data_IF_378262427380
#
_entry.id   IF_378262427380
#
_cell.length_a   1.000
_cell.length_b   1.000
_cell.length_c   1.000
_cell.angle_alpha   90.00
_cell.angle_beta   90.00
_cell.angle_gamma   90.00
#
_symmetry.space_group_name_H-M   'P 1'
#
loop_
_entity.id
_entity.type
_entity.pdbx_description
1 polymer ?
#
# COMPACT_ATOMS: atom_id res chain seq x y z
N UNK A 1 0.87 14.17 12.01
CA UNK A 1 0.37 13.83 10.46
C UNK A 1 0.45 13.05 9.75
N UNK A 2 -0.23 12.18 8.75
CA UNK A 2 0.32 11.10 8.20
C UNK A 2 0.75 11.60 6.99
N UNK A 3 1.76 10.93 6.26
CA UNK A 3 2.63 10.86 5.52
C UNK A 3 2.40 9.52 4.77
N UNK A 4 2.77 9.26 3.32
CA UNK A 4 2.56 8.50 2.20
C UNK A 4 4.07 8.71 1.33
N UNK A 5 4.71 7.55 1.39
CA UNK A 5 5.65 7.47 -0.08
C UNK A 5 5.94 6.08 -0.01
N UNK A 6 6.58 5.75 -1.40
CA UNK A 6 7.47 4.46 -1.92
C UNK A 6 8.23 4.43 -0.88
N UNK A 7 8.88 2.78 -0.59
CA UNK A 7 9.83 2.34 -0.44
C UNK A 7 11.30 2.20 -1.36
N UNK A 8 12.18 2.46 -0.73
CA UNK A 8 13.79 2.09 -1.57
C UNK A 8 13.61 0.41 -0.86
N UNK A 9 14.24 0.00 -2.53
CA UNK A 9 14.30 -1.71 -2.41
C UNK A 9 15.07 -2.28 -1.59
N UNK A 10 16.36 -1.28 -0.40
CA UNK A 10 16.99 -1.29 0.75
C UNK A 10 16.17 -1.82 1.43
N UNK A 11 14.56 -0.76 1.83
CA UNK A 11 13.44 -0.98 3.09
C UNK A 11 13.15 -1.89 2.82
N UNK A 12 12.90 -3.23 1.60
CA UNK A 12 11.80 -4.18 1.59
C UNK A 12 11.94 -5.02 2.93
N UNK A 13 12.93 -5.66 3.11
CA UNK A 13 13.22 -6.48 4.32
C UNK A 13 12.83 -5.73 5.90
N UNK A 14 12.56 -4.39 5.45
CA UNK A 14 11.77 -4.32 6.92
C UNK A 14 10.20 -4.55 6.84
N UNK A 15 9.37 -4.96 5.93
CA UNK A 15 7.94 -5.23 5.38
C UNK A 15 7.76 -6.31 6.68
N UNK A 16 8.75 -7.52 6.42
CA UNK A 16 8.43 -8.67 7.37
C UNK A 16 8.68 -8.01 8.59
N UNK A 17 9.29 -7.09 8.97
CA UNK A 17 9.20 -6.83 10.44
C UNK A 17 7.54 -6.26 10.60
N UNK A 18 7.38 -5.31 10.34
CA UNK A 18 6.14 -4.35 10.08
C UNK A 18 4.97 -5.97 9.59
N UNK A 19 4.53 -6.74 9.23
CA UNK A 19 3.93 -7.43 8.89
C UNK A 19 3.62 -8.30 10.14
N UNK A 20 4.65 -8.71 11.10
CA UNK A 20 4.83 -9.98 12.11
C UNK A 20 4.43 -8.88 12.96
N UNK A 21 4.41 -7.79 13.23
CA UNK A 21 3.65 -6.67 14.43
C UNK A 21 1.94 -6.55 14.39
N UNK A 22 1.43 -6.80 12.81
CA UNK A 22 -0.02 -7.07 12.74
C UNK A 22 0.13 -8.60 13.90
N UNK A 23 -2.07 -8.46 14.00
CA UNK A 23 -2.45 -9.36 14.96
C UNK A 23 -2.71 -10.32 13.63
N UNK A 24 -2.91 -11.73 13.99
CA UNK A 24 -3.18 -12.98 13.46
C UNK A 24 -4.26 -12.57 12.63
N UNK A 25 -5.42 -12.05 12.91
CA UNK A 25 -6.73 -11.76 12.31
C UNK A 25 -6.60 -10.69 11.06
N UNK A 26 -5.68 -9.63 11.24
CA UNK A 26 -5.27 -8.80 9.90
C UNK A 26 -4.47 -9.35 9.10
N UNK A 27 -3.64 -10.43 9.48
CA UNK A 27 -2.81 -11.09 9.01
C UNK A 27 -3.25 -11.89 7.84
N UNK A 28 -3.95 -13.33 8.61
CA UNK A 28 -5.22 -13.87 7.79
C UNK A 28 -5.86 -13.40 7.07
N UNK A 29 -6.77 -12.20 7.05
CA UNK A 29 -7.32 -11.60 6.31
C UNK A 29 -6.98 -11.10 5.17
N UNK A 30 -5.84 -10.60 4.91
CA UNK A 30 -5.02 -10.13 4.30
C UNK A 30 -4.61 -10.85 3.13
N UNK A 31 -3.75 -12.41 4.08
CA UNK A 31 -3.25 -13.47 3.25
C UNK A 31 -4.48 -14.08 2.78
N UNK A 32 -5.59 -14.46 3.32
CA UNK A 32 -6.25 -15.09 3.11
C UNK A 32 -6.39 -16.77 3.67
N UNK A 33 -5.33 -16.71 4.15
CA UNK A 33 -4.57 -17.85 4.91
C UNK A 33 -4.03 -17.68 6.17
N UNK A 34 -3.88 -18.27 7.31
CA UNK A 34 -3.21 -18.20 7.90
C UNK A 34 -1.68 -18.41 7.88
N UNK A 35 -0.72 -17.19 8.00
CA UNK A 35 0.53 -16.67 7.73
C UNK A 35 0.93 -16.73 9.50
N UNK A 36 2.21 -17.80 9.22
CA UNK A 36 2.73 -17.47 10.56
C UNK A 36 4.04 -16.60 10.38
N UNK A 37 5.29 -16.72 11.05
CA UNK A 37 6.33 -15.50 11.06
C UNK A 37 7.32 -16.13 10.16
N UNK A 38 7.45 -17.41 9.94
CA UNK A 38 8.49 -18.13 8.73
C UNK A 38 8.16 -17.86 7.08
N UNK A 39 6.56 -18.35 7.37
CA UNK A 39 6.11 -18.05 6.05
C UNK A 39 6.03 -16.53 5.46
N UNK A 40 5.88 -15.31 6.86
CA UNK A 40 6.40 -13.87 6.29
C UNK A 40 7.80 -14.07 5.77
N UNK A 41 8.82 -14.39 6.39
CA UNK A 41 10.12 -14.08 6.17
C UNK A 41 10.38 -14.91 4.43
N UNK A 42 9.96 -16.18 4.31
CA UNK A 42 9.71 -16.58 3.10
C UNK A 42 9.29 -15.91 1.94
N UNK A 43 7.91 -15.24 2.17
CA UNK A 43 7.51 -14.32 1.28
C UNK A 43 8.45 -13.00 0.80
N UNK A 44 8.72 -12.60 2.04
CA UNK A 44 9.78 -11.00 1.72
C UNK A 44 11.04 -11.46 1.32
N UNK A 45 11.61 -12.38 1.44
CA UNK A 45 12.88 -12.52 0.99
C UNK A 45 12.77 -12.86 -0.56
N UNK A 46 11.54 -13.49 -0.94
CA UNK A 46 11.30 -13.66 -2.41
C UNK A 46 10.74 -12.38 -2.99
N UNK A 47 10.62 -10.99 -2.19
CA UNK A 47 10.39 -9.82 -2.67
C UNK A 47 11.63 -9.50 -2.78
N UNK A 48 12.41 -9.54 -1.54
CA UNK A 48 13.45 -8.91 -1.68
C UNK A 48 15.49 -9.13 -2.94
N UNK A 49 14.84 -10.98 -3.12
CA UNK A 49 15.73 -11.17 -4.44
C UNK A 49 15.54 -10.76 -5.83
N UNK A 50 13.85 -10.70 -5.96
CA UNK A 50 13.20 -9.79 -7.00
C UNK A 50 12.74 -8.42 -7.14
N UNK A 51 13.22 -7.76 -6.71
CA UNK A 51 12.96 -6.00 -6.41
C UNK A 51 12.55 -5.19 -7.82
N UNK A 52 12.72 -5.24 -8.42
CA UNK A 52 12.04 -4.42 -9.58
C UNK A 52 10.67 -5.34 -10.24
N UNK A 53 10.42 -6.54 -9.49
CA UNK A 53 8.61 -6.70 -10.13
C UNK A 53 7.93 -6.21 -8.95
N UNK A 54 8.12 -5.43 -7.52
CA UNK A 54 7.79 -5.58 -6.56
C UNK A 54 7.82 -3.61 -6.02
N UNK A 55 7.00 -2.96 -5.50
CA UNK A 55 6.60 -1.89 -5.32
C UNK A 55 6.07 -1.35 -4.01
N UNK A 56 6.54 -0.83 -2.76
CA UNK A 56 5.95 -0.47 -1.97
C UNK A 56 5.47 1.30 -1.63
N UNK A 57 3.72 1.20 -1.42
CA UNK A 57 3.66 2.55 -0.87
C UNK A 57 3.53 2.39 0.21
N UNK A 58 4.23 3.09 1.42
CA UNK A 58 3.33 3.09 2.97
C UNK A 58 3.39 4.40 3.50
N UNK A 59 2.04 4.38 4.29
CA UNK A 59 1.71 5.51 5.29
C UNK A 59 2.71 5.17 6.59
N UNK A 60 2.65 6.70 7.01
CA UNK A 60 3.88 6.90 8.05
C UNK A 60 2.89 7.56 9.30
N UNK A 61 3.07 7.39 10.12
CA UNK A 61 2.45 7.99 11.11
C UNK A 61 3.89 8.45 12.73
N UNK A 62 4.55 9.31 12.65
CA UNK A 62 5.43 9.70 13.83
C UNK A 62 6.85 8.21 13.32
N UNK A 63 6.87 8.12 12.52
CA UNK A 63 7.75 7.45 12.06
C UNK A 63 7.60 6.29 11.70
N UNK A 64 6.35 5.84 11.93
CA UNK A 64 5.97 4.13 12.14
C UNK A 64 5.18 4.17 10.85
N UNK A 65 5.08 2.75 10.03
CA UNK A 65 4.22 2.50 9.44
C UNK A 65 2.89 2.24 9.69
N UNK A 66 2.27 2.53 9.24
CA UNK A 66 0.41 1.84 9.84
C UNK A 66 -0.35 1.40 8.51
N UNK A 67 0.78 1.98 7.48
CA UNK A 67 -0.52 0.44 6.46
C UNK A 67 0.16 0.88 5.08
N UNK A 68 0.29 -0.17 4.34
CA UNK A 68 0.77 -0.41 3.12
C UNK A 68 0.16 -0.92 1.92
N UNK A 69 0.52 -0.70 0.95
CA UNK A 69 0.54 -0.94 -0.53
C UNK A 69 1.01 -1.67 -0.89
N UNK A 70 1.16 -3.09 -1.64
CA UNK A 70 2.14 -3.92 -2.33
C UNK A 70 1.59 -3.83 -3.17
N UNK A 71 2.54 -3.66 -4.40
CA UNK A 71 1.85 -3.94 -5.48
C UNK A 71 2.93 -4.20 -6.35
N UNK A 72 2.52 -5.61 -6.67
CA UNK A 72 3.51 -6.71 -7.70
C UNK A 72 2.96 -6.75 -9.33
N UNK A 73 4.18 -6.54 -10.12
CA UNK A 73 4.00 -6.89 -11.21
C UNK A 73 3.14 -8.61 -11.33
N UNK A 74 1.81 -8.77 -11.91
CA UNK A 74 1.48 -9.75 -12.36
C UNK A 74 1.77 -10.47 -13.27
N UNK A 75 1.34 -9.59 -14.78
CA UNK A 75 1.34 -9.97 -16.25
C UNK A 75 1.65 -8.68 -17.08
N UNK A 76 2.22 -8.45 -17.67
CA UNK A 76 2.81 -7.59 -19.11
C UNK A 76 1.28 -6.30 -19.06
N UNK A 77 1.91 -5.24 -18.14
CA UNK A 77 1.00 -4.06 -18.01
C UNK A 77 0.07 -4.22 -17.23
N UNK A 78 -0.09 -5.41 -16.28
CA UNK A 78 -1.24 -5.48 -15.16
C UNK A 78 -0.05 -5.40 -14.09
N UNK A 79 -0.74 -4.99 -12.91
CA UNK A 79 0.10 -4.87 -11.75
C UNK A 79 -1.45 -5.38 -10.20
N UNK A 80 -0.89 -6.15 -9.33
CA UNK A 80 -1.86 -6.77 -8.27
C UNK A 80 -1.61 -5.87 -7.15
N UNK A 81 -2.79 -5.05 -6.71
CA UNK A 81 -2.52 -4.87 -5.18
C UNK A 81 -3.17 -5.57 -3.74
N UNK A 82 -2.12 -5.61 -2.91
CA UNK A 82 -2.62 -5.66 -1.46
C UNK A 82 -2.42 -4.90 -0.56
N UNK A 83 -3.54 -4.38 -0.04
CA UNK A 83 -4.03 -3.20 1.11
C UNK A 83 -4.13 -3.74 2.60
N UNK A 84 -3.47 -3.03 3.14
CA UNK A 84 -3.22 -3.46 4.66
C UNK A 84 -2.87 -2.15 5.30
N UNK A 85 -4.31 -2.37 6.59
CA UNK A 85 -3.92 -1.16 7.19
C UNK A 85 -3.82 -1.13 8.94
N UNK A 86 -3.25 -0.88 9.48
CA UNK A 86 -3.26 -1.14 11.14
C UNK A 86 -4.10 -1.05 11.80
N UNK A 87 -4.80 -1.80 12.54
CA UNK A 87 -5.93 -1.93 13.29
C UNK A 87 -6.49 -0.72 13.91
N UNK A 88 -5.59 -0.20 14.92
CA UNK A 88 -5.34 0.61 15.15
C UNK A 88 -5.79 2.35 14.69
N UNK A 89 -5.26 2.18 13.38
CA UNK A 89 -5.43 3.35 12.28
C UNK A 89 -6.44 3.05 11.45
N UNK A 90 -7.22 2.13 10.96
CA UNK A 90 -8.50 2.15 10.90
C UNK A 90 -9.32 2.96 10.45
N UNK A 91 -10.53 3.19 9.58
CA UNK A 91 -11.44 4.11 10.12
C UNK A 91 -11.55 5.83 9.39
N UNK A 92 -9.78 5.75 9.30
CA UNK A 92 -9.11 7.69 9.04
C UNK A 92 -8.68 7.69 7.10
N UNK A 93 -9.51 6.98 6.47
CA UNK A 93 -9.51 6.98 5.20
C UNK A 93 -7.99 7.00 4.78
N UNK A 94 -6.98 6.21 5.58
CA UNK A 94 -5.45 5.29 5.06
C UNK A 94 -5.57 4.57 3.72
N UNK A 95 -6.55 3.89 3.69
CA UNK A 95 -6.01 3.20 2.48
C UNK A 95 -6.99 3.72 1.49
N UNK A 96 -7.83 4.51 1.82
CA UNK A 96 -8.57 5.47 0.02
C UNK A 96 -7.48 6.30 0.12
N UNK A 97 -7.14 6.95 1.00
CA UNK A 97 -5.59 7.87 0.34
C UNK A 97 -4.62 6.99 -0.17
N UNK A 98 -3.58 5.62 0.35
CA UNK A 98 -3.40 5.31 -0.52
C UNK A 98 -3.62 4.57 -1.40
N UNK A 99 -4.66 3.80 -1.91
CA UNK A 99 -5.35 3.66 -2.97
C UNK A 99 -5.00 4.53 -4.30
N UNK A 100 -5.88 6.12 -4.12
CA UNK A 100 -5.71 6.95 -4.75
C UNK A 100 -4.05 7.10 -5.29
N UNK A 101 -3.23 7.11 -4.88
CA UNK A 101 -1.93 7.30 -4.82
C UNK A 101 -1.46 6.73 -5.65
N UNK A 102 -1.41 4.53 -5.24
CA UNK A 102 -0.99 3.68 -6.32
C UNK A 102 -1.69 3.70 -7.43
N UNK A 103 -3.11 4.25 -8.04
CA UNK A 103 -3.64 4.02 -9.09
C UNK A 103 -2.74 5.18 -9.70
N UNK A 104 -2.97 6.39 -8.99
CA UNK A 104 -2.40 7.23 -10.07
C UNK A 104 -0.54 6.75 -10.88
N UNK A 105 0.00 6.25 -9.82
CA UNK A 105 1.55 6.03 -10.11
C UNK A 105 1.41 4.35 -11.06
N UNK A 106 0.15 4.08 -10.85
CA UNK A 106 0.41 2.60 -12.05
C UNK A 106 0.45 3.64 -13.10
N UNK A 107 -0.67 4.39 -13.05
CA UNK A 107 -1.34 4.56 -14.78
C UNK A 107 -0.29 5.53 -15.22
N UNK A 108 0.72 6.11 -14.38
CA UNK A 108 2.02 7.04 -14.71
C UNK A 108 2.91 6.05 -15.71
N UNK A 109 3.20 5.17 -15.08
CA UNK A 109 3.63 3.61 -15.65
C UNK A 109 3.68 2.84 -16.91
N UNK A 110 2.68 3.36 -16.98
CA UNK A 110 1.76 2.82 -18.73
C UNK A 110 0.83 1.58 -17.93
N UNK A 111 0.80 1.14 -16.88
CA UNK A 111 -0.14 -0.33 -16.67
C UNK A 111 -1.57 0.32 -16.97
N UNK A 112 -2.27 -0.71 -17.53
CA UNK A 112 -3.19 -0.92 -18.31
C UNK A 112 -4.39 -1.60 -17.66
N UNK A 113 -4.44 -2.15 -16.55
CA UNK A 113 -4.89 -2.84 -15.68
C UNK A 113 -4.65 -3.22 -14.09
N UNK A 114 -5.32 -2.96 -13.04
CA UNK A 114 -5.01 -3.16 -11.75
C UNK A 114 -6.08 -4.59 -11.35
N UNK A 115 -4.98 -5.68 -10.65
CA UNK A 115 -5.78 -6.55 -10.13
C UNK A 115 -5.89 -6.66 -8.63
N UNK A 116 -6.89 -6.96 -7.79
CA UNK A 116 -6.79 -7.61 -6.43
C UNK A 116 -7.78 -8.85 -6.09
N UNK A 117 -7.14 -9.47 -5.20
CA UNK A 117 -7.77 -10.19 -4.42
C UNK A 117 -7.83 -10.60 -3.18
N UNK A 118 -9.18 -10.37 -2.77
CA UNK A 118 -9.85 -10.70 -1.62
C UNK A 118 -10.33 -11.88 -1.08
N UNK A 119 -10.52 -12.23 0.43
CA UNK A 119 -11.39 -12.94 0.93
C UNK A 119 -12.70 -12.19 0.77
N UNK A 120 -14.03 -13.07 0.55
CA UNK A 120 -15.28 -12.76 0.67
C UNK A 120 -16.21 -11.99 1.82
N UNK A 121 -15.48 -12.34 3.06
CA UNK A 121 -15.75 -11.38 3.90
C UNK A 121 -15.31 -10.10 4.56
N UNK A 122 -14.07 -9.62 3.31
CA UNK A 122 -13.14 -8.94 3.74
C UNK A 122 -13.98 -7.46 3.29
N UNK A 123 -15.10 -7.14 3.84
CA UNK A 123 -16.17 -5.48 3.84
C UNK A 123 -15.80 -4.46 3.57
N UNK A 124 -13.94 -4.06 4.38
CA UNK A 124 -13.37 -3.22 4.18
C UNK A 124 -12.49 -3.26 3.17
N UNK A 125 -11.83 -3.99 2.22
CA UNK A 125 -11.65 -3.80 1.21
C UNK A 125 -12.32 -3.55 -0.02
N UNK A 126 -13.70 -4.53 0.62
CA UNK A 126 -14.89 -4.50 -0.68
C UNK A 126 -15.08 -3.44 -0.78
N UNK A 127 -15.55 -2.18 0.53
CA UNK A 127 -15.92 -1.18 0.42
C UNK A 127 -14.70 -0.17 0.03
N UNK A 128 -13.38 -0.21 -0.24
CA UNK A 128 -12.83 0.46 -1.06
C UNK A 128 -12.74 -0.03 -2.41
N UNK A 129 -12.92 -1.11 -2.52
CA UNK A 129 -12.93 -1.49 -4.14
C UNK A 129 -14.23 -0.66 -5.07
N UNK A 130 -15.53 -0.48 -4.21
CA UNK A 130 -16.49 0.03 -4.57
C UNK A 130 -16.33 1.48 -4.78
N UNK A 131 -15.26 2.35 -3.71
CA UNK A 131 -15.24 4.03 -4.02
C UNK A 131 -14.52 4.55 -4.77
N UNK A 132 -13.90 3.21 -5.40
CA UNK A 132 -12.83 3.41 -6.15
C UNK A 132 -13.75 2.67 -7.66
N UNK A 133 -14.76 2.21 -7.67
CA UNK A 133 -15.39 1.71 -8.75
C UNK A 133 -14.65 0.64 -9.54
N UNK A 134 -14.05 -0.26 -9.17
CA UNK A 134 -13.38 -1.32 -9.77
C UNK A 134 -14.40 -2.60 -9.43
N UNK A 135 -14.36 -3.22 -10.28
CA UNK A 135 -15.26 -4.52 -10.69
C UNK A 135 -15.26 -5.55 -9.84
N UNK A 136 -15.89 -6.53 -9.36
CA UNK A 136 -15.80 -7.31 -8.52
C UNK A 136 -16.39 -8.85 -8.62
N UNK A 137 -15.64 -10.17 -8.60
CA UNK A 137 -16.55 -11.23 -8.88
C UNK A 137 -16.43 -11.93 -7.21
N UNK A 138 -17.05 -12.14 -6.71
CA UNK A 138 -16.96 -13.40 -6.10
C UNK A 138 -17.58 -15.15 -6.02
N UNK A 139 -16.57 -15.95 -6.25
CA UNK A 139 -16.68 -17.07 -6.02
C UNK A 139 -16.60 -17.77 -5.28
N UNK A 140 -16.85 -18.98 -4.48
CA UNK A 140 -16.04 -19.56 -3.76
C UNK A 140 -15.57 -19.28 -2.44
N UNK A 141 -15.84 -18.28 -2.38
CA UNK A 141 -15.24 -17.42 -0.88
C UNK A 141 -14.40 -16.68 -1.44
N UNK A 142 -13.58 -16.58 -2.33
CA UNK A 142 -12.83 -15.23 -2.76
C UNK A 142 -13.73 -14.45 -3.43
N UNK A 143 -13.02 -13.40 -3.65
CA UNK A 143 -13.24 -12.00 -4.30
C UNK A 143 -12.08 -11.17 -5.29
N UNK A 144 -12.46 -12.08 -7.07
CA UNK A 144 -11.28 -11.18 -7.46
C UNK A 144 -11.80 -9.76 -8.30
N UNK A 145 -10.78 -8.88 -8.50
CA UNK A 145 -11.34 -7.53 -8.23
C UNK A 145 -10.48 -6.99 -9.26
N UNK A 146 -11.14 -6.35 -10.57
CA UNK A 146 -9.99 -6.38 -11.71
C UNK A 146 -10.87 -4.40 -12.54
N UNK A 147 -9.89 -3.77 -12.48
CA UNK A 147 -10.48 -2.29 -12.93
C UNK A 147 -9.10 -1.86 -14.34
N UNK A 148 -10.18 -1.40 -15.22
CA UNK A 148 -8.69 -1.12 -16.27
C UNK A 148 -8.26 0.30 -15.73
N UNK A 149 -6.93 0.55 -15.95
CA UNK A 149 -6.45 2.03 -15.68
C UNK A 149 -6.10 2.49 -17.17
N UNK A 150 -7.29 3.86 -17.39
CA UNK A 150 -6.97 4.83 -18.46
C UNK A 150 -5.43 5.04 -18.42
N UNK A 151 -5.21 5.39 -19.27
CA UNK A 151 -3.58 6.17 -19.65
C UNK A 151 -3.15 7.10 -18.69
N UNK A 152 -2.06 7.40 -18.62
CA UNK A 152 -1.56 8.56 -17.88
C UNK A 152 -2.13 10.18 -18.65
N UNK A 153 -2.18 11.28 -18.24
CA UNK A 153 -2.85 12.29 -18.41
C UNK A 153 -1.86 13.53 -17.83
N UNK A 154 -1.78 14.31 -17.94
CA UNK A 154 -1.36 15.91 -17.43
C UNK A 154 -2.26 16.02 -15.83
N UNK A 155 -3.15 15.24 -15.79
CA UNK A 155 -3.77 15.26 -14.36
C UNK A 155 -3.13 14.65 -13.40
N UNK A 156 -3.16 13.38 -14.21
CA UNK A 156 -2.39 12.29 -13.24
C UNK A 156 -0.57 12.44 -12.75
N UNK A 157 0.14 13.15 -13.95
CA UNK A 157 1.44 13.56 -13.90
C UNK A 157 1.64 14.25 -12.61
N UNK A 158 0.39 16.02 -12.86
CA UNK A 158 0.86 17.00 -11.79
C UNK A 158 0.18 16.28 -10.57
N UNK A 159 -0.96 15.55 -10.67
CA UNK A 159 -1.14 15.15 -9.08
C UNK A 159 -0.42 14.22 -8.31
N UNK A 160 0.49 13.31 -9.31
CA UNK A 160 2.04 12.49 -8.52
C UNK A 160 2.53 13.67 -7.78
N UNK A 161 3.43 14.07 -9.09
CA UNK A 161 4.38 15.81 -8.36
C UNK A 161 3.77 16.56 -7.52
N UNK A 162 2.72 17.00 -6.99
CA UNK A 162 1.88 17.67 -5.96
C UNK A 162 2.29 16.69 -5.02
N UNK A 163 1.75 15.52 -4.43
CA UNK A 163 1.37 14.66 -3.55
C UNK A 163 3.18 13.93 -3.37
N UNK A 164 3.87 13.65 -4.19
CA UNK A 164 5.56 13.98 -3.68
C UNK A 164 5.94 14.59 -2.96
N UNK A 165 5.60 16.20 -3.91
CA UNK A 165 6.18 17.36 -2.68
C UNK A 165 5.77 17.70 -1.85
N UNK A 166 4.13 17.57 -1.61
CA UNK A 166 4.01 17.89 -0.18
C UNK A 166 4.21 16.55 0.70
N UNK A 167 4.57 15.61 0.40
CA UNK A 167 4.83 14.00 1.14
C UNK A 167 6.11 14.24 1.75
N UNK A 168 7.33 14.85 0.68
CA UNK A 168 8.98 15.45 1.41
C UNK A 168 9.01 16.31 1.72
N UNK A 169 8.07 17.47 1.88
CA UNK A 169 7.57 18.84 2.83
C UNK A 169 7.33 18.55 4.29
N UNK A 170 6.51 17.49 4.54
CA UNK A 170 5.98 17.12 5.59
C UNK A 170 7.09 15.93 6.16
N UNK A 171 7.73 15.55 5.60
CA UNK A 171 8.44 14.39 6.09
C UNK A 171 9.80 15.85 6.78
N UNK A 172 10.01 16.28 6.19
CA UNK A 172 11.18 17.54 6.33
C UNK A 172 10.74 17.77 7.88
N UNK A 173 9.53 18.38 7.66
CA UNK A 173 8.71 18.57 8.86
C UNK A 173 9.04 18.15 10.26
N UNK A 174 8.83 17.06 9.87
CA UNK A 174 8.56 16.10 11.07
C UNK A 174 9.91 15.49 11.82
N UNK A 175 10.79 15.62 11.06
CA UNK A 175 12.19 15.66 11.41
C UNK A 175 12.95 16.94 11.76
N UNK A 176 12.74 18.10 12.02
CA UNK A 176 13.22 19.20 12.34
C UNK A 176 12.06 19.68 13.59
N UNK A 177 10.80 19.31 14.02
CA UNK A 177 10.02 19.57 14.67
C UNK A 177 10.84 19.13 16.57
N UNK A 178 11.38 17.39 16.28
CA UNK A 178 12.38 17.13 17.56
C UNK A 178 13.26 17.97 18.04
N UNK A 179 14.01 18.73 16.79
CA UNK A 179 15.42 19.02 17.27
C UNK A 179 14.94 20.42 18.12
N UNK A 180 14.00 21.30 17.36
CA UNK A 180 13.51 22.36 18.05
C UNK A 180 12.95 22.06 19.52
N UNK A 181 12.43 21.22 19.92
CA UNK A 181 12.16 20.72 21.35
C UNK A 181 12.86 20.79 22.52
N UNK A 182 14.52 19.99 21.84
CA UNK A 182 15.44 19.53 22.94
C UNK A 182 16.49 20.56 23.05
N UNK A 183 16.46 21.82 22.14
CA UNK A 183 16.87 23.28 22.20
C UNK A 183 16.29 24.22 22.99
N UNK A 184 15.85 24.12 23.78
CA UNK A 184 14.54 24.82 24.27
C UNK A 184 14.64 24.32 26.23
N UNK A 185 15.04 23.21 26.48
CA UNK A 185 15.58 22.21 27.61
C UNK A 185 17.05 22.61 28.09
#
# INVERSE_FOLDING_TARGET
MITTRFLFTSEYGQYAKWLKRLDFETRQTYFGVPQNDEGIDTLVKNIVDHPTEHFFLVAEYRGQWIGTIHIAENAVDEVEFGVIVDPEHRGRGIADRMMTEAIVWARNRGYQSLYMHCVAWNQPIKHLCRKHQLEMRTESGETDVKMPLPPADLTTITQEMITRNRNVYRMMLQRTVPFLESAYC
#
